data_IF_403726702100
#
_entry.id   IF_403726702100
#
_cell.length_a   1.000
_cell.length_b   1.000
_cell.length_c   1.000
_cell.angle_alpha   90.00
_cell.angle_beta   90.00
_cell.angle_gamma   90.00
#
_symmetry.space_group_name_H-M   'P 1'
#
loop_
_entity.id
_entity.type
_entity.pdbx_description
1 polymer ?
#
# COMPACT_ATOMS: atom_id res chain seq x y z
N UNK A 1 23.51 -14.41 -14.78
CA UNK A 1 22.96 -15.45 -15.45
C UNK A 1 21.12 -14.70 -15.89
N UNK A 2 21.04 -14.94 -17.17
CA UNK A 2 19.90 -14.57 -17.96
C UNK A 2 18.43 -15.59 -17.40
N UNK A 3 17.62 -15.71 -16.56
CA UNK A 3 16.45 -16.24 -16.28
C UNK A 3 15.45 -15.95 -17.14
N UNK A 4 14.70 -16.86 -17.82
CA UNK A 4 13.45 -16.91 -18.43
C UNK A 4 12.13 -17.54 -17.38
N UNK A 5 11.40 -17.02 -17.08
CA UNK A 5 10.30 -17.41 -16.03
C UNK A 5 8.95 -17.46 -17.16
N UNK A 6 7.82 -17.93 -16.95
CA UNK A 6 6.75 -18.19 -17.61
C UNK A 6 5.35 -17.95 -16.20
N UNK A 7 4.82 -17.27 -16.50
CA UNK A 7 3.58 -17.54 -15.67
C UNK A 7 2.35 -17.12 -16.15
N UNK A 8 1.20 -18.68 -16.49
CA UNK A 8 -0.03 -18.58 -17.17
C UNK A 8 -0.66 -18.20 -16.16
N UNK A 9 -1.74 -17.17 -16.80
CA UNK A 9 -2.84 -16.28 -16.08
C UNK A 9 -3.95 -17.22 -16.42
N UNK A 10 -5.53 -17.49 -15.59
CA UNK A 10 -6.37 -18.03 -16.10
C UNK A 10 -7.20 -16.88 -16.95
N UNK A 11 -7.89 -17.86 -17.99
CA UNK A 11 -8.73 -16.76 -19.23
C UNK A 11 -9.80 -16.58 -18.06
N UNK A 12 -10.21 -16.92 -16.79
CA UNK A 12 -11.63 -16.44 -16.59
C UNK A 12 -11.09 -15.11 -15.86
N UNK A 13 -10.09 -14.64 -15.76
CA UNK A 13 -9.68 -12.77 -14.85
C UNK A 13 -9.91 -12.02 -16.16
N UNK A 14 -10.55 -11.15 -15.51
CA UNK A 14 -10.53 -9.47 -15.99
C UNK A 14 -9.38 -9.39 -16.58
N UNK A 15 -9.58 -8.45 -17.69
CA UNK A 15 -7.92 -7.63 -17.55
C UNK A 15 -8.02 -6.92 -16.74
N UNK A 16 -6.63 -6.62 -15.89
CA UNK A 16 -6.29 -5.92 -14.91
C UNK A 16 -4.75 -5.10 -14.69
N UNK A 17 -4.66 -4.35 -13.55
CA UNK A 17 -3.49 -3.77 -13.33
C UNK A 17 -2.94 -5.33 -12.28
N UNK A 18 -1.44 -5.34 -12.68
CA UNK A 18 -0.13 -5.82 -12.20
C UNK A 18 0.69 -5.62 -11.80
N UNK A 19 1.67 -5.70 -10.92
CA UNK A 19 2.41 -5.40 -10.36
C UNK A 19 3.87 -6.62 -10.23
N UNK A 20 4.70 -6.34 -11.31
CA UNK A 20 6.62 -7.22 -10.64
C UNK A 20 7.38 -6.51 -9.86
N UNK A 21 7.64 -7.61 -8.98
CA UNK A 21 8.48 -6.51 -7.63
C UNK A 21 9.74 -7.39 -7.90
N UNK A 22 10.69 -6.78 -8.01
CA UNK A 22 12.07 -7.29 -8.19
C UNK A 22 12.59 -6.89 -6.78
N UNK A 23 14.20 -6.98 -6.42
CA UNK A 23 14.59 -7.02 -4.99
C UNK A 23 15.22 -5.09 -5.19
N UNK A 24 14.92 -4.78 -6.01
CA UNK A 24 15.41 -2.92 -6.28
C UNK A 24 14.19 -2.72 -7.35
N UNK A 25 13.21 -3.00 -7.81
CA UNK A 25 12.39 -2.91 -8.81
C UNK A 25 11.24 -2.88 -8.95
N UNK A 26 10.01 -1.83 -9.11
CA UNK A 26 9.06 -2.41 -9.08
C UNK A 26 8.38 -2.04 -10.86
N UNK A 27 7.72 -3.18 -10.90
CA UNK A 27 6.88 -2.73 -12.51
C UNK A 27 5.52 -2.53 -12.69
N UNK A 28 4.73 -1.74 -13.19
CA UNK A 28 3.44 -1.80 -12.79
C UNK A 28 3.14 -2.17 -14.38
N UNK A 29 2.15 -3.23 -14.72
CA UNK A 29 1.95 -3.82 -16.37
C UNK A 29 0.48 -4.24 -16.19
N UNK A 30 -0.25 -4.23 -17.27
CA UNK A 30 -1.54 -4.17 -17.10
C UNK A 30 -1.93 -5.77 -17.93
N UNK A 31 -2.04 -6.77 -17.46
CA UNK A 31 -2.56 -7.94 -17.71
C UNK A 31 -3.63 -8.26 -18.64
N UNK A 32 -3.88 -9.15 -20.10
CA UNK A 32 -4.86 -9.46 -20.71
C UNK A 32 -5.00 -10.75 -20.82
N UNK A 33 -5.77 -11.22 -20.12
CA UNK A 33 -5.70 -12.67 -19.84
C UNK A 33 -5.98 -13.43 -21.22
N UNK A 34 -5.67 -14.25 -21.63
CA UNK A 34 -5.57 -15.53 -23.06
C UNK A 34 -4.98 -14.67 -24.40
N UNK A 35 -4.09 -13.79 -23.74
CA UNK A 35 -2.78 -13.36 -24.53
C UNK A 35 -1.65 -13.41 -24.19
N UNK A 36 -0.67 -13.39 -25.24
CA UNK A 36 0.41 -13.47 -24.86
C UNK A 36 1.51 -12.39 -24.79
N UNK A 37 2.05 -12.13 -23.27
CA UNK A 37 2.44 -10.43 -22.89
C UNK A 37 4.27 -10.99 -22.72
N UNK A 38 5.04 -10.21 -22.97
CA UNK A 38 6.55 -10.28 -22.71
C UNK A 38 7.28 -9.14 -21.88
N UNK A 39 7.57 -9.35 -20.95
CA UNK A 39 8.10 -8.44 -20.34
C UNK A 39 9.84 -8.97 -19.71
N UNK A 40 11.06 -8.22 -20.91
CA UNK A 40 12.42 -8.02 -21.36
C UNK A 40 13.23 -7.28 -20.36
N UNK A 41 13.80 -7.75 -19.28
CA UNK A 41 14.94 -6.58 -18.93
C UNK A 41 16.46 -7.09 -19.05
N UNK A 42 17.35 -6.83 -19.72
CA UNK A 42 18.34 -6.81 -19.89
C UNK A 42 19.31 -6.35 -18.61
N UNK A 43 20.24 -6.79 -17.84
CA UNK A 43 21.08 -6.29 -16.75
C UNK A 43 21.51 -4.67 -17.69
N UNK A 44 21.05 -3.68 -16.88
CA UNK A 44 22.01 -2.55 -17.18
C UNK A 44 21.08 -1.52 -18.36
N UNK A 45 19.83 -2.01 -18.93
CA UNK A 45 18.69 -1.53 -19.85
C UNK A 45 17.66 -1.08 -19.62
N UNK A 46 16.94 -0.60 -19.99
CA UNK A 46 15.57 -0.13 -19.84
C UNK A 46 14.51 -1.80 -19.91
N UNK A 47 13.66 -1.48 -19.45
CA UNK A 47 12.70 -2.72 -19.40
C UNK A 47 11.99 -2.84 -20.87
N UNK A 48 12.14 -3.65 -21.43
CA UNK A 48 10.90 -4.02 -22.97
C UNK A 48 9.88 -4.50 -22.59
N UNK A 49 8.81 -4.17 -23.45
CA UNK A 49 6.98 -4.88 -23.11
C UNK A 49 6.68 -5.01 -24.60
N UNK A 50 6.64 -6.50 -24.70
CA UNK A 50 5.94 -6.78 -26.36
C UNK A 50 4.61 -7.38 -26.02
N UNK A 51 3.65 -7.40 -26.86
CA UNK A 51 2.54 -8.24 -26.93
C UNK A 51 1.15 -7.28 -27.00
N UNK A 52 0.01 -8.04 -26.51
CA UNK A 52 -1.23 -7.53 -26.62
C UNK A 52 -1.31 -5.58 -25.54
N UNK A 53 -0.52 -5.56 -24.73
CA UNK A 53 -0.84 -4.60 -23.97
C UNK A 53 0.71 -4.10 -23.84
N UNK A 54 1.16 -3.91 -25.31
CA UNK A 54 2.67 -3.08 -24.63
C UNK A 54 2.52 -1.65 -24.89
N UNK A 55 1.55 -0.99 -25.85
CA UNK A 55 1.37 0.54 -25.71
C UNK A 55 0.81 0.55 -24.12
N UNK A 56 0.51 0.11 -23.31
CA UNK A 56 -0.35 0.42 -21.96
C UNK A 56 0.71 0.12 -20.98
N UNK A 57 1.59 -0.91 -21.04
CA UNK A 57 3.10 -1.47 -20.42
C UNK A 57 3.86 -0.47 -20.13
N UNK A 58 3.96 0.46 -21.63
CA UNK A 58 5.10 1.57 -21.70
C UNK A 58 4.57 2.65 -20.93
N UNK A 59 3.23 2.90 -21.29
CA UNK A 59 2.64 4.44 -20.48
C UNK A 59 2.76 4.13 -19.24
N UNK A 60 2.34 2.92 -18.38
CA UNK A 60 2.15 2.76 -16.80
C UNK A 60 4.29 2.42 -16.16
N UNK A 61 5.17 2.40 -17.13
CA UNK A 61 6.07 2.53 -16.56
C UNK A 61 6.90 3.45 -17.57
N UNK A 62 6.26 4.97 -18.04
CA UNK A 62 6.56 5.89 -18.40
C UNK A 62 7.34 6.93 -17.37
N UNK A 63 8.44 7.96 -17.94
CA UNK A 63 9.21 8.56 -17.12
C UNK A 63 7.77 9.97 -16.60
N UNK A 64 7.09 10.42 -17.27
CA UNK A 64 5.78 11.28 -16.51
C UNK A 64 4.75 10.61 -15.53
N UNK A 65 4.73 9.28 -15.28
CA UNK A 65 3.93 8.74 -14.44
C UNK A 65 4.91 8.42 -12.85
N UNK A 66 5.84 8.66 -13.43
CA UNK A 66 7.45 8.22 -12.22
C UNK A 66 7.86 9.74 -11.79
N UNK A 67 7.47 10.42 -12.56
CA UNK A 67 8.32 11.91 -12.42
C UNK A 67 7.02 13.07 -11.77
N UNK A 68 5.96 12.72 -10.94
CA UNK A 68 5.16 13.29 -10.45
C UNK A 68 5.24 14.09 -9.17
N UNK A 69 6.11 15.43 -9.26
CA UNK A 69 6.42 16.37 -8.01
C UNK A 69 5.37 17.57 -8.52
N UNK A 70 4.49 17.82 -7.40
CA UNK A 70 3.27 18.77 -6.88
C UNK A 70 4.23 19.68 -6.86
N UNK A 71 5.42 20.10 -6.52
CA UNK A 71 5.95 20.99 -5.90
C UNK A 71 6.28 21.00 -4.50
N UNK A 72 6.72 19.70 -3.66
CA UNK A 72 7.06 19.47 -2.71
C UNK A 72 7.60 20.16 -1.78
N UNK A 73 8.77 21.31 -2.36
CA UNK A 73 9.46 22.34 -1.94
C UNK A 73 8.84 23.53 -1.09
N UNK A 74 7.63 23.76 -1.71
CA UNK A 74 6.53 24.98 -1.42
C UNK A 74 6.13 24.75 -0.36
N UNK A 75 5.78 25.83 0.15
CA UNK A 75 4.88 25.90 1.47
C UNK A 75 3.79 25.30 0.76
N UNK A 76 2.72 25.06 2.25
CA UNK A 76 1.55 24.44 2.49
C UNK A 76 0.30 25.14 1.04
N UNK A 77 -0.09 26.34 0.97
CA UNK A 77 -0.61 27.09 0.57
C UNK A 77 -0.42 26.55 -1.20
N UNK A 78 0.60 27.08 -1.44
CA UNK A 78 1.25 27.08 -3.14
C UNK A 78 1.26 25.30 -3.54
N UNK A 79 1.38 24.47 -2.38
CA UNK A 79 1.47 22.95 -2.71
C UNK A 79 0.18 23.00 -3.25
N UNK A 80 -0.47 23.09 -2.05
CA UNK A 80 -1.94 22.68 -2.26
C UNK A 80 -2.81 23.07 -3.71
N UNK A 81 -2.36 24.42 -4.14
CA UNK A 81 -2.68 24.96 -5.40
C UNK A 81 -2.14 24.33 -6.72
N UNK A 82 -0.78 23.69 -6.53
CA UNK A 82 -0.29 23.58 -7.64
C UNK A 82 -0.74 21.73 -7.20
N UNK A 83 -0.96 20.77 -6.47
CA UNK A 83 -1.64 20.09 -6.28
C UNK A 83 -3.17 19.56 -6.90
N UNK A 84 -4.02 20.63 -6.78
CA UNK A 84 -4.87 20.88 -7.53
C UNK A 84 -4.97 20.71 -8.94
N UNK A 85 -4.35 20.99 -9.50
CA UNK A 85 -3.92 21.04 -10.97
C UNK A 85 -3.54 19.78 -11.02
N UNK A 86 -3.24 18.93 -10.24
CA UNK A 86 -1.91 17.58 -10.91
C UNK A 86 -3.14 16.72 -11.47
N UNK A 87 -4.34 16.30 -10.69
CA UNK A 87 -5.28 15.64 -11.78
C UNK A 87 -6.05 15.66 -13.22
N UNK A 88 -6.43 16.57 -13.38
CA UNK A 88 -6.62 17.72 -14.69
C UNK A 88 -5.04 17.28 -16.05
N UNK A 89 -4.18 18.07 -15.16
CA UNK A 89 -2.61 17.21 -16.09
C UNK A 89 -2.40 15.71 -16.41
N UNK A 90 -2.73 15.03 -15.34
CA UNK A 90 -2.86 13.23 -15.34
C UNK A 90 -3.76 13.10 -16.47
N UNK A 91 -5.21 13.17 -16.47
CA UNK A 91 -6.18 12.94 -17.64
C UNK A 91 -5.78 13.92 -18.73
N UNK A 92 -5.34 14.65 -19.14
CA UNK A 92 -4.83 15.42 -20.21
C UNK A 92 -3.74 14.50 -21.06
N UNK A 93 -3.06 14.12 -20.26
CA UNK A 93 -1.77 13.26 -20.49
C UNK A 93 -2.59 11.96 -21.03
N UNK A 94 -3.11 11.45 -20.69
CA UNK A 94 -3.78 10.14 -20.80
C UNK A 94 -4.61 10.27 -22.10
N UNK A 95 -5.46 11.18 -22.04
CA UNK A 95 -6.20 11.79 -23.42
C UNK A 95 -5.14 11.83 -24.81
N UNK A 96 -4.11 12.47 -24.61
CA UNK A 96 -3.32 12.74 -26.09
C UNK A 96 -2.43 11.28 -26.34
N UNK A 97 -2.50 10.04 -25.60
CA UNK A 97 -1.82 9.29 -26.05
C UNK A 97 -3.33 7.88 -27.02
N UNK A 98 -2.76 7.28 -27.66
CA UNK A 98 -3.62 6.30 -28.67
C UNK A 98 -3.55 4.99 -27.81
N UNK A 99 -4.14 5.33 -26.50
CA UNK A 99 -4.98 4.08 -25.75
C UNK A 99 -5.87 3.46 -26.28
N UNK A 100 -6.32 2.34 -25.66
CA UNK A 100 -8.20 1.58 -26.13
C UNK A 100 -8.75 2.74 -24.77
N UNK A 101 -10.05 3.03 -25.55
CA UNK A 101 -10.97 3.68 -24.66
C UNK A 101 -11.49 3.16 -23.22
N UNK A 102 -12.18 1.55 -23.32
CA UNK A 102 -11.53 1.16 -21.98
C UNK A 102 -10.90 1.21 -20.86
N UNK A 103 -9.37 0.93 -21.48
CA UNK A 103 -8.16 0.89 -20.33
C UNK A 103 -8.79 2.73 -20.14
N UNK A 104 -8.52 4.05 -20.90
CA UNK A 104 -8.77 5.47 -20.66
C UNK A 104 -9.70 5.30 -19.76
N UNK A 105 -10.81 4.85 -19.98
CA UNK A 105 -11.94 4.86 -18.55
C UNK A 105 -11.29 4.60 -17.48
N UNK A 106 -10.91 3.22 -17.10
CA UNK A 106 -10.24 2.50 -15.96
C UNK A 106 -9.24 3.45 -15.28
N UNK A 107 -8.25 3.92 -16.26
CA UNK A 107 -7.14 4.58 -16.05
C UNK A 107 -7.48 6.03 -15.44
N UNK A 108 -8.31 6.75 -15.77
CA UNK A 108 -8.92 8.02 -15.30
C UNK A 108 -9.09 8.32 -13.95
N UNK A 109 -9.98 6.88 -13.61
CA UNK A 109 -10.03 6.87 -12.01
C UNK A 109 -8.94 6.34 -11.11
N UNK A 110 -7.79 5.71 -11.88
CA UNK A 110 -6.94 5.26 -11.10
C UNK A 110 -6.06 6.19 -10.44
N UNK A 111 -5.60 7.18 -11.98
CA UNK A 111 -5.00 8.35 -11.17
C UNK A 111 -5.40 9.46 -10.62
N UNK A 112 -6.71 9.80 -10.56
CA UNK A 112 -7.49 10.24 -9.16
C UNK A 112 -6.79 9.89 -8.23
N UNK A 113 -6.57 8.87 -7.99
CA UNK A 113 -6.14 8.39 -6.96
C UNK A 113 -4.52 8.43 -6.38
N UNK A 114 -4.13 8.10 -7.86
CA UNK A 114 -2.93 9.01 -7.68
C UNK A 114 -2.17 9.64 -7.36
N UNK A 115 -2.97 10.65 -8.05
CA UNK A 115 -3.19 12.31 -7.22
C UNK A 115 -3.43 12.16 -6.12
N UNK A 116 -4.50 11.85 -5.28
CA UNK A 116 -4.62 11.94 -3.68
C UNK A 116 -3.75 11.27 -2.89
N UNK A 117 -2.68 10.22 -3.95
CA UNK A 117 -1.85 9.66 -2.87
C UNK A 117 -0.37 11.10 -2.53
N UNK A 118 -0.45 11.52 -3.81
CA UNK A 118 0.64 12.62 -4.00
C UNK A 118 0.30 14.06 -3.31
N UNK A 119 -1.00 13.82 -2.56
CA UNK A 119 -0.79 14.90 -1.48
C UNK A 119 -0.83 14.50 0.07
N UNK A 120 -0.77 12.90 0.22
CA UNK A 120 -0.63 12.22 1.18
C UNK A 120 1.08 12.26 1.46
N UNK A 121 1.94 12.19 0.65
CA UNK A 121 3.31 12.43 0.66
C UNK A 121 4.10 13.61 1.15
N UNK A 122 3.09 14.69 1.12
CA UNK A 122 3.73 16.33 0.97
C UNK A 122 4.43 16.08 2.38
N UNK A 123 3.67 15.54 3.60
CA UNK A 123 4.14 16.35 4.57
C UNK A 123 5.54 15.86 5.17
N UNK A 124 6.27 14.32 4.38
CA UNK A 124 6.96 13.80 4.65
C UNK A 124 8.39 13.89 3.94
N UNK A 125 7.55 14.11 1.99
CA UNK A 125 8.63 14.46 1.14
C UNK A 125 8.85 16.52 1.46
N UNK A 126 8.33 16.86 1.72
CA UNK A 126 8.66 18.37 2.21
C UNK A 126 9.55 18.59 3.37
N UNK A 127 9.04 18.01 4.43
CA UNK A 127 10.58 18.01 5.28
C UNK A 127 11.69 17.07 5.35
N UNK A 128 11.87 15.98 4.18
CA UNK A 128 13.00 15.73 3.62
C UNK A 128 13.73 16.41 2.71
N UNK A 129 13.14 17.19 1.81
CA UNK A 129 13.65 17.99 0.77
C UNK A 129 14.36 19.62 1.35
N UNK A 130 13.19 20.01 2.41
CA UNK A 130 13.51 21.10 3.18
C UNK A 130 14.70 20.32 4.70
N UNK A 131 15.22 19.91 4.45
CA UNK A 131 15.88 18.82 5.30
C UNK A 131 15.54 19.27 6.81
N UNK A 132 14.24 19.18 7.03
CA UNK A 132 13.80 19.67 8.64
C UNK A 132 13.85 18.22 9.29
N UNK A 133 13.76 18.07 10.75
CA UNK A 133 13.64 16.79 11.97
C UNK A 133 12.09 16.36 11.50
N UNK A 134 11.11 17.03 11.21
CA UNK A 134 9.79 16.98 11.21
C UNK A 134 8.93 18.13 10.70
N UNK A 135 7.78 17.79 9.87
CA UNK A 135 6.71 18.62 8.96
C UNK A 135 5.62 18.40 9.67
N UNK A 136 4.98 19.32 10.28
CA UNK A 136 3.17 19.11 10.36
C UNK A 136 2.37 20.16 9.99
N UNK A 137 1.77 19.70 8.59
CA UNK A 137 0.93 20.61 8.10
C UNK A 137 -0.49 21.22 8.71
N UNK A 138 -0.66 22.14 8.23
CA UNK A 138 -1.85 23.02 9.21
C UNK A 138 -3.40 22.48 8.60
N UNK A 139 -4.45 22.70 9.40
CA UNK A 139 -6.03 22.35 9.46
C UNK A 139 -6.44 22.35 8.39
N UNK A 140 -6.12 23.57 7.39
CA UNK A 140 -6.31 23.29 5.99
C UNK A 140 -6.03 22.24 5.05
N UNK A 141 -4.70 21.32 5.37
CA UNK A 141 -4.44 20.97 4.27
C UNK A 141 -5.00 19.40 5.40
N UNK A 142 -5.42 19.11 6.76
CA UNK A 142 -6.06 18.14 7.22
C UNK A 142 -7.36 17.75 6.28
N UNK A 143 -8.04 19.28 6.72
CA UNK A 143 -9.37 19.32 5.92
C UNK A 143 -9.58 18.57 4.41
N UNK A 144 -8.51 19.24 3.70
CA UNK A 144 -8.49 18.70 2.54
C UNK A 144 -8.41 17.30 2.29
N UNK A 145 -7.39 16.60 3.29
CA UNK A 145 -6.70 14.86 3.58
C UNK A 145 -8.83 14.42 3.26
N UNK A 146 -9.04 14.87 4.48
CA UNK A 146 -10.91 14.62 5.35
C UNK A 146 -12.21 14.46 4.02
N UNK A 147 -11.83 15.68 2.95
CA UNK A 147 -13.10 15.69 2.14
C UNK A 147 -12.27 14.81 1.01
N UNK A 148 -11.59 14.56 0.79
CA UNK A 148 -11.38 13.51 -0.37
C UNK A 148 -11.39 11.94 0.09
N UNK A 149 -11.20 11.72 1.74
CA UNK A 149 -11.71 10.56 1.58
C UNK A 149 -13.06 9.67 1.37
N UNK A 150 -13.43 10.19 0.17
CA UNK A 150 -15.08 9.67 -0.20
C UNK A 150 -14.94 8.14 -0.86
N UNK A 151 -15.90 7.01 -0.44
CA UNK A 151 -15.97 6.10 -0.67
C UNK A 151 -16.41 5.89 -2.48
N UNK A 152 -15.82 5.20 -3.11
CA UNK A 152 -16.21 4.69 -4.77
C UNK A 152 -15.94 3.00 -4.72
N UNK A 153 -17.04 2.34 -3.81
CA UNK A 153 -16.82 1.18 -4.61
C UNK A 153 -16.60 0.50 -5.79
N UNK A 154 -16.75 1.30 -7.13
CA UNK A 154 -16.07 1.31 -8.14
C UNK A 154 -14.91 1.28 -8.26
N UNK A 155 -14.20 1.77 -7.64
CA UNK A 155 -12.58 2.02 -7.56
C UNK A 155 -11.73 0.92 -6.23
N UNK A 156 -12.99 -0.40 -5.71
CA UNK A 156 -11.53 -1.47 -5.02
C UNK A 156 -10.99 -1.86 -6.09
N UNK A 157 -11.26 -1.99 -7.23
CA UNK A 157 -9.94 -2.76 -7.99
C UNK A 157 -8.56 -1.70 -7.78
N UNK A 158 -8.32 -0.76 -7.65
CA UNK A 158 -7.50 0.09 -7.57
C UNK A 158 -6.39 -0.23 -6.13
N UNK A 159 -5.46 -0.86 -6.20
CA UNK A 159 -4.45 -0.70 -5.14
C UNK A 159 -4.13 1.06 -4.55
N UNK A 160 -4.62 2.21 -5.12
CA UNK A 160 -4.32 3.03 -5.09
C UNK A 160 -5.38 3.99 -4.58
N UNK A 161 -6.61 3.43 -4.76
CA UNK A 161 -7.57 3.84 -3.85
C UNK A 161 -7.75 3.25 -2.23
N UNK A 162 -7.43 2.02 -2.02
CA UNK A 162 -7.42 1.45 -0.58
C UNK A 162 -5.94 1.56 -0.12
N UNK A 163 -4.66 1.83 -0.61
CA UNK A 163 -3.85 2.85 0.09
C UNK A 163 -3.82 4.06 0.14
N UNK A 164 -4.70 4.74 -0.54
CA UNK A 164 -5.29 6.25 -0.24
C UNK A 164 -5.87 6.10 1.27
N UNK A 165 -7.28 5.57 1.23
CA UNK A 165 -7.56 5.50 2.33
C UNK A 165 -7.16 5.07 3.34
N UNK A 166 -6.28 3.75 3.21
CA UNK A 166 -5.40 3.29 4.44
C UNK A 166 -4.73 4.73 5.09
N UNK A 167 -3.49 5.05 4.47
CA UNK A 167 -2.52 5.95 4.63
C UNK A 167 -3.37 7.29 5.38
N UNK A 168 -4.55 7.88 4.28
CA UNK A 168 -5.41 8.82 4.83
C UNK A 168 -5.92 8.94 6.22
N UNK A 169 -6.17 7.79 6.56
CA UNK A 169 -7.01 7.60 7.86
C UNK A 169 -5.96 7.79 8.80
N UNK A 170 -4.46 6.55 8.43
CA UNK A 170 -3.63 7.07 9.75
C UNK A 170 -2.89 8.37 9.66
N UNK A 171 -2.62 9.53 8.51
CA UNK A 171 -2.18 10.73 9.04
C UNK A 171 -3.26 11.33 9.97
N UNK A 172 -4.73 10.78 9.50
CA UNK A 172 -6.07 11.92 10.09
C UNK A 172 -5.69 11.25 11.90
N UNK A 173 -5.40 9.98 11.94
CA UNK A 173 -5.42 9.47 13.55
C UNK A 173 -4.22 9.90 14.27
N UNK A 174 -2.59 9.91 13.29
CA UNK A 174 -1.69 10.38 14.12
C UNK A 174 -1.35 11.71 14.82
N UNK A 175 -2.99 12.56 13.89
CA UNK A 175 -2.99 13.98 14.37
C UNK A 175 -4.04 14.17 15.69
N UNK A 176 -4.64 13.16 15.79
CA UNK A 176 -5.30 13.24 17.11
C UNK A 176 -3.81 12.61 18.00
N UNK A 177 -3.61 13.25 18.93
CA UNK A 177 -2.53 13.01 20.00
C UNK A 177 -3.63 12.19 21.22
N UNK A 178 -2.80 10.65 20.76
CA UNK A 178 -3.16 9.58 21.79
C UNK A 178 -2.59 10.52 23.01
N UNK A 179 -3.04 10.52 24.15
CA UNK A 179 -2.72 10.93 25.47
C UNK A 179 -1.41 10.23 25.62
N UNK A 180 -1.44 8.90 25.56
CA UNK A 180 -0.13 7.78 26.18
C UNK A 180 1.03 7.88 24.79
N UNK A 181 1.02 8.13 23.71
CA UNK A 181 1.29 8.04 22.42
C UNK A 181 1.68 6.51 21.40
N UNK A 182 0.94 5.39 22.81
CA UNK A 182 1.53 4.19 22.95
C UNK A 182 0.99 3.63 21.18
N UNK A 183 1.52 2.75 20.40
CA UNK A 183 1.13 2.39 19.27
C UNK A 183 -0.31 1.65 19.44
N UNK A 184 -0.72 0.88 20.54
CA UNK A 184 -2.02 0.41 20.74
C UNK A 184 -3.31 1.56 20.58
N UNK A 185 -2.66 2.79 21.37
CA UNK A 185 -4.00 3.82 21.48
C UNK A 185 -4.07 4.52 19.59
N UNK A 186 -2.98 4.40 19.21
CA UNK A 186 -3.45 4.93 17.41
C UNK A 186 -4.22 3.60 16.68
N UNK A 187 -3.64 2.55 17.10
CA UNK A 187 -4.49 1.58 16.61
C UNK A 187 -5.95 1.39 16.75
N UNK A 188 -5.95 1.82 17.88
CA UNK A 188 -7.42 2.02 18.32
C UNK A 188 -8.28 3.54 17.69
N UNK A 189 -7.57 3.94 17.55
CA UNK A 189 -7.95 5.30 16.81
C UNK A 189 -8.18 5.44 15.45
N UNK A 190 -7.35 3.93 14.57
CA UNK A 190 -7.22 4.13 13.71
C UNK A 190 -8.88 2.98 13.12
N UNK A 191 -8.98 1.81 13.80
CA UNK A 191 -10.35 0.82 13.96
C UNK A 191 -11.79 2.24 14.36
N UNK A 192 -11.13 2.74 15.39
CA UNK A 192 -12.74 3.91 15.65
C UNK A 192 -12.82 4.72 14.65
N UNK A 193 -12.36 5.33 13.92
CA UNK A 193 -12.44 5.81 12.27
C UNK A 193 -13.35 5.07 11.82
N UNK A 194 -12.73 4.01 11.64
CA UNK A 194 -12.78 2.46 10.35
C UNK A 194 -14.22 2.39 10.82
N UNK A 195 -14.83 2.02 11.29
CA UNK A 195 -16.31 1.69 12.18
C UNK A 195 -16.90 2.78 12.01
N UNK A 196 -16.87 4.54 12.31
CA UNK A 196 -17.67 5.33 12.43
C UNK A 196 -17.71 6.25 11.00
N UNK A 197 -17.01 6.08 10.34
CA UNK A 197 -16.59 6.55 8.55
C UNK A 197 -16.85 5.52 8.15
N UNK A 198 -16.67 4.34 7.67
CA UNK A 198 -16.39 3.98 6.52
C UNK A 198 -17.53 2.87 6.49
N UNK A 199 -18.70 3.09 5.63
CA UNK A 199 -19.85 2.30 5.31
C UNK A 199 -19.61 1.44 4.21
N UNK A 200 -18.52 1.05 3.22
CA UNK A 200 -18.17 -0.26 2.31
C UNK A 200 -17.86 -1.03 3.67
N UNK A 201 -18.66 -1.87 3.79
CA UNK A 201 -18.05 -3.19 3.88
C UNK A 201 -16.43 -3.85 3.86
N UNK A 202 -16.76 -3.84 2.08
CA UNK A 202 -15.26 -4.54 1.49
C UNK A 202 -14.25 -3.45 2.10
N UNK A 203 -14.33 -2.25 1.66
CA UNK A 203 -13.26 -1.42 2.29
C UNK A 203 -13.21 -1.43 3.30
N UNK A 204 -14.65 -1.56 4.23
CA UNK A 204 -13.74 -1.17 5.96
C UNK A 204 -13.56 -2.95 6.61
N UNK A 205 -13.38 -3.81 6.05
CA UNK A 205 -12.76 -5.03 6.03
C UNK A 205 -11.42 -5.04 5.44
N UNK A 206 -10.79 -4.68 4.50
CA UNK A 206 -9.64 -4.17 4.21
C UNK A 206 -8.57 -3.54 4.85
N UNK A 207 -9.60 -2.30 5.47
CA UNK A 207 -8.76 -1.18 6.19
C UNK A 207 -8.79 -1.92 7.79
N UNK A 208 -9.34 -2.49 8.76
CA UNK A 208 -9.22 -3.25 8.99
C UNK A 208 -8.01 -4.50 9.24
N UNK A 209 -8.36 -5.45 8.03
CA UNK A 209 -7.07 -6.03 7.74
C UNK A 209 -5.64 -5.56 8.27
N UNK A 210 -5.56 -4.30 6.84
CA UNK A 210 -4.47 -3.63 7.05
C UNK A 210 -3.72 -2.99 8.41
N UNK A 211 -4.32 -2.51 8.87
CA UNK A 211 -4.00 -1.97 10.11
C UNK A 211 -3.93 -2.79 11.59
N UNK A 212 -4.58 -3.69 11.45
CA UNK A 212 -4.24 -5.03 12.29
C UNK A 212 -3.08 -5.60 12.11
N UNK A 213 -3.03 -5.91 10.91
CA UNK A 213 -2.18 -7.11 10.53
C UNK A 213 -0.46 -6.05 10.62
N UNK A 214 -0.65 -4.85 10.20
CA UNK A 214 0.54 -3.82 10.27
C UNK A 214 0.84 -3.90 11.70
N UNK A 215 0.13 -3.85 12.56
CA UNK A 215 0.30 -3.44 13.94
C UNK A 215 1.04 -4.80 14.71
N UNK A 216 0.18 -5.64 14.31
CA UNK A 216 1.36 -7.05 14.79
C UNK A 216 2.61 -7.63 13.90
N UNK A 217 2.85 -7.37 12.91
CA UNK A 217 4.22 -7.04 11.81
C UNK A 217 5.31 -5.56 12.78
N UNK A 218 4.78 -4.67 13.22
CA UNK A 218 5.90 -3.87 13.72
C UNK A 218 6.02 -3.96 15.64
N UNK A 219 4.76 -3.99 16.02
CA UNK A 219 4.72 -4.33 17.49
C UNK A 219 4.31 -4.78 18.49
N UNK A 220 4.08 -6.73 17.33
CA UNK A 220 3.45 -7.50 18.23
C UNK A 220 2.38 -7.71 18.88
N UNK A 221 1.70 -9.20 19.24
CA UNK A 221 0.02 -9.15 19.31
C UNK A 221 -0.12 -8.82 20.39
N UNK A 222 0.37 -7.92 21.47
CA UNK A 222 0.35 -8.00 23.16
C UNK A 222 -1.03 -6.52 22.66
N UNK A 223 -1.70 -6.60 23.58
CA UNK A 223 -3.04 -6.14 23.67
C UNK A 223 -4.12 -5.89 22.78
N UNK A 224 -3.80 -6.88 21.40
CA UNK A 224 -4.39 -6.82 20.44
C UNK A 224 -5.40 -7.72 20.39
N UNK A 225 -6.02 -8.85 21.51
CA UNK A 225 -7.02 -9.37 22.16
C UNK A 225 -8.53 -8.91 22.36
N UNK A 226 -8.48 -7.27 22.56
CA UNK A 226 -9.51 -6.35 22.26
C UNK A 226 -9.75 -6.07 21.36
N UNK A 227 -9.33 -6.57 19.88
CA UNK A 227 -9.93 -6.31 18.74
C UNK A 227 -9.96 -7.57 18.44
N UNK A 228 -9.73 -8.39 18.31
CA UNK A 228 -10.29 -9.58 17.40
C UNK A 228 -11.92 -9.59 16.94
N UNK A 229 -12.61 -9.57 18.09
CA UNK A 229 -14.05 -9.56 17.80
C UNK A 229 -14.55 -8.97 16.73
N UNK A 230 -13.37 -7.62 16.74
CA UNK A 230 -13.95 -6.75 15.51
C UNK A 230 -13.14 -7.32 14.78
N UNK A 231 -12.30 -7.72 14.47
CA UNK A 231 -11.23 -8.23 12.94
C UNK A 231 -12.78 -9.40 12.14
N UNK A 232 -13.06 -10.08 13.35
CA UNK A 232 -14.05 -11.18 12.74
C UNK A 232 -15.22 -11.07 12.36
N UNK A 233 -15.81 -9.62 12.48
CA UNK A 233 -16.83 -9.11 12.51
C UNK A 233 -16.75 -8.66 10.94
N UNK A 234 -15.93 -7.41 10.67
CA UNK A 234 -15.57 -7.16 9.75
C UNK A 234 -15.13 -7.53 8.00
N UNK A 235 -13.79 -8.21 8.74
CA UNK A 235 -12.90 -9.32 7.18
C UNK A 235 -13.65 -10.65 7.53
N UNK A 236 -14.51 -10.70 5.87
CA UNK A 236 -14.83 -11.54 5.41
C UNK A 236 -14.07 -12.53 4.47
N UNK A 237 -13.34 -12.13 3.95
CA UNK A 237 -12.41 -13.03 3.25
C UNK A 237 -11.69 -14.11 4.33
N UNK A 238 -12.39 -15.30 4.36
CA UNK A 238 -11.77 -17.32 5.17
C UNK A 238 -10.23 -16.96 4.95
N UNK A 239 -9.76 -16.81 4.44
CA UNK A 239 -8.39 -16.90 3.43
C UNK A 239 -7.32 -16.18 4.57
N UNK A 240 -7.52 -14.70 4.18
CA UNK A 240 -7.32 -13.46 5.13
C UNK A 240 -7.49 -13.60 6.63
N UNK A 241 -9.02 -14.37 7.11
CA UNK A 241 -8.52 -14.43 8.50
C UNK A 241 -7.58 -15.62 9.13
N UNK A 242 -7.73 -16.67 8.12
CA UNK A 242 -6.53 -17.62 8.51
C UNK A 242 -5.29 -17.26 8.60
N UNK A 243 -4.74 -16.39 7.93
CA UNK A 243 -3.63 -15.78 7.33
C UNK A 243 -3.28 -14.74 8.84
N UNK A 244 -4.11 -13.89 8.70
CA UNK A 244 -3.78 -13.03 10.01
C UNK A 244 -3.82 -13.92 11.48
N UNK A 245 -4.58 -14.66 11.68
CA UNK A 245 -4.70 -15.86 12.85
C UNK A 245 -3.49 -16.38 13.04
N UNK A 246 -3.28 -17.01 11.86
CA UNK A 246 -1.58 -18.00 11.96
C UNK A 246 -0.43 -16.69 12.50
N UNK A 247 -0.45 -15.69 12.06
CA UNK A 247 0.61 -14.37 11.92
C UNK A 247 -0.13 -14.16 13.85
N UNK A 248 -1.43 -13.54 14.29
CA UNK A 248 -1.27 -13.45 15.58
C UNK A 248 -0.72 -14.69 16.49
N UNK A 249 -1.00 -15.81 16.30
CA UNK A 249 -0.35 -17.22 16.81
C UNK A 249 0.81 -16.98 17.43
N UNK A 250 1.59 -16.74 15.98
CA UNK A 250 2.62 -17.08 15.89
C UNK A 250 3.76 -15.51 16.93
N UNK A 251 3.32 -14.74 16.50
CA UNK A 251 3.75 -13.23 17.73
C UNK A 251 3.18 -13.42 19.15
N UNK A 252 2.12 -14.30 19.46
CA UNK A 252 1.78 -14.85 21.02
C UNK A 252 2.64 -15.27 21.56
N UNK A 253 3.05 -16.82 20.95
CA UNK A 253 3.64 -17.79 21.21
C UNK A 253 5.57 -16.51 21.53
N UNK A 254 5.51 -15.59 21.07
CA UNK A 254 6.92 -15.03 21.54
C UNK A 254 6.68 -13.89 22.56
N UNK A 255 5.61 -14.02 22.96
CA UNK A 255 5.29 -12.57 24.00
C UNK A 255 5.80 -12.95 25.17
N UNK A 256 6.54 -11.67 25.87
CA UNK A 256 7.31 -11.84 27.21
C UNK A 256 6.42 -12.40 28.33
N UNK A 257 7.39 -13.24 28.70
CA UNK A 257 6.91 -14.49 29.91
C UNK A 257 6.30 -15.39 29.06
N UNK A 258 6.11 -16.24 27.86
CA UNK A 258 6.21 -17.30 27.12
C UNK A 258 7.65 -18.21 26.67
N UNK A 259 7.23 -19.42 27.49
CA UNK A 259 8.52 -20.35 26.79
C UNK A 259 8.66 -19.73 25.39
N UNK A 260 10.29 -19.85 25.50
CA UNK A 260 10.56 -19.11 23.88
C UNK A 260 10.52 -20.77 22.66
N UNK A 261 10.02 -20.51 21.76
CA UNK A 261 10.08 -21.66 21.29
C UNK A 261 11.74 -22.30 20.81
N UNK A 262 11.78 -23.63 20.80
CA UNK A 262 12.62 -24.70 20.55
C UNK A 262 13.23 -24.11 19.33
N UNK A 263 14.14 -23.88 18.47
CA UNK A 263 14.94 -23.62 17.46
C UNK A 263 15.83 -24.65 17.42
N UNK A 264 16.74 -24.74 16.31
CA UNK A 264 18.18 -26.03 15.97
C UNK A 264 18.47 -24.98 14.63
N UNK A 265 20.02 -24.71 14.95
CA UNK A 265 20.58 -23.74 13.56
C UNK A 265 21.96 -24.54 14.21
N UNK A 266 22.55 -23.97 12.96
CA UNK A 266 24.16 -24.33 12.62
C UNK A 266 24.84 -22.92 12.98
N UNK A 267 26.27 -23.37 14.06
CA UNK A 267 26.93 -22.45 14.30
C UNK A 267 28.34 -21.75 12.89
N UNK A 268 29.08 -21.21 12.84
CA UNK A 268 29.91 -20.75 12.31
C UNK A 268 30.77 -21.76 11.60
N UNK A 269 31.14 -23.04 12.62
CA UNK A 269 31.41 -23.88 12.05
C UNK A 269 31.13 -25.53 11.48
N UNK A 270 29.71 -24.97 11.66
CA UNK A 270 28.35 -26.22 10.90
C UNK A 270 27.86 -27.02 12.23
N UNK A 271 28.24 -26.74 13.75
CA UNK A 271 27.90 -27.81 14.45
C UNK A 271 26.17 -27.43 14.68
N UNK A 272 25.69 -28.19 15.04
CA UNK A 272 24.38 -28.10 15.39
C UNK A 272 23.87 -27.69 16.87
N UNK A 273 23.20 -26.15 16.91
CA UNK A 273 23.22 -25.47 18.55
C UNK A 273 21.54 -25.55 19.18
N UNK A 274 21.05 -26.36 19.96
CA UNK A 274 19.68 -26.17 19.94
C UNK A 274 19.88 -24.46 21.12
N UNK A 275 18.54 -24.32 21.40
CA UNK A 275 17.94 -23.35 22.07
C UNK A 275 18.49 -23.73 24.03
N UNK A 276 17.96 -25.02 23.88
CA UNK A 276 18.35 -25.52 25.66
C UNK A 276 19.97 -25.52 25.35
N UNK A 277 20.88 -25.70 24.63
CA UNK A 277 22.40 -25.39 24.92
C UNK A 277 22.78 -24.39 25.05
N UNK A 278 22.07 -23.23 25.48
CA UNK A 278 21.63 -21.79 25.91
C UNK A 278 20.89 -21.28 27.50
N UNK A 279 20.00 -21.85 27.49
CA UNK A 279 19.09 -22.22 28.82
C UNK A 279 20.10 -22.65 29.89
N UNK A 280 20.42 -22.16 30.57
CA UNK A 280 21.47 -22.53 32.28
C UNK A 280 20.28 -23.00 33.06
#
# INVERSE_FOLDING_TARGET
KSGVGRITIPDSLAPGYAALYGPRNFYSFYLVPGQQQEITRLTGQEIKFAGAAKAINIYLNSPFLNNRDPGYEKGEEEFLKAWALMPGRLQSHLDSLPLPADFKKSERKRLYYVACHSLLDYPLRHARLLRLKSYSPGERYYRKVSELLQEDPSAHEFWEYRQFFRNGIQLLGERKKTETGKPLDKLKCELDYICNHIKDEELAGYLVDESMSGYIRYFGSEGMEAFLPLYREKVKDEKQKAAFFRSYEQYTRLEKGRKAPHFSLLDKDGNRKNLSDWLG
#
